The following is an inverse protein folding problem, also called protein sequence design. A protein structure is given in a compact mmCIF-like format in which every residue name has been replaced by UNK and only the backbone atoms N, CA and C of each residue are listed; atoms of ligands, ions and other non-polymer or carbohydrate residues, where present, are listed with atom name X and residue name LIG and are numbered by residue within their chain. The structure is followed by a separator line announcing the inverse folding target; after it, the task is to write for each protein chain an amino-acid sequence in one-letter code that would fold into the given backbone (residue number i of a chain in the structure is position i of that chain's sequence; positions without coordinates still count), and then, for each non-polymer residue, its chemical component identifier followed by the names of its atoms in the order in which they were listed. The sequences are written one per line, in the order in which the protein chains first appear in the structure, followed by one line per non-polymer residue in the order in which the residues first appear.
data_IF_000762288944
#
_entry.id   IF_000762288944
#
_cell.length_a   1.000
_cell.length_b   1.000
_cell.length_c   1.000
_cell.angle_alpha   90.00
_cell.angle_beta   90.00
_cell.angle_gamma   90.00
#
_symmetry.space_group_name_H-M   'P 1'
#
loop_
_entity.id
_entity.type
_entity.pdbx_description
1 polymer ?
#
# COMPACT_ATOMS: atom_id res chain seq x y z
N UNK A 1 -6.17 5.75 -11.82
CA UNK A 1 -4.45 5.41 -12.12
C UNK A 1 -4.26 4.67 -11.35
N UNK A 2 -4.27 4.24 -10.24
CA UNK A 2 -4.20 3.59 -9.16
C UNK A 2 -4.68 2.06 -9.00
N UNK A 3 -4.79 1.39 -8.55
CA UNK A 3 -4.92 0.00 -8.19
C UNK A 3 -5.61 -0.14 -6.86
N UNK A 4 -5.88 0.77 -6.17
CA UNK A 4 -6.21 0.72 -4.36
C UNK A 4 -7.57 0.30 -4.34
N UNK A 5 -8.56 1.00 -5.06
CA UNK A 5 -10.14 0.17 -4.71
C UNK A 5 -9.97 -1.04 -4.97
N UNK A 6 -9.23 -1.53 -6.40
CA UNK A 6 -9.33 -3.27 -5.86
C UNK A 6 -8.57 -3.89 -5.70
N UNK A 7 -7.48 -3.51 -4.82
CA UNK A 7 -6.76 -3.96 -3.50
C UNK A 7 -7.69 -4.44 -2.49
N UNK A 8 -8.66 -3.34 -2.84
CA UNK A 8 -9.58 -3.10 -0.98
C UNK A 8 -10.44 -4.28 -0.83
N UNK A 9 -11.18 -4.15 -2.25
CA UNK A 9 -12.53 -5.18 -2.86
C UNK A 9 -11.79 -6.55 -2.56
N UNK A 10 -10.49 -6.86 -2.87
CA UNK A 10 -10.18 -8.05 -3.06
C UNK A 10 -9.49 -8.46 -1.42
N UNK A 11 -9.42 -7.55 -0.56
CA UNK A 11 -8.92 -7.85 0.84
C UNK A 11 -10.19 -8.44 1.39
N UNK A 12 -11.25 -7.22 1.15
CA UNK A 12 -12.86 -7.48 1.64
C UNK A 12 -13.25 -9.32 1.28
N UNK A 13 -13.35 -9.46 -0.22
CA UNK A 13 -13.83 -10.76 -0.32
C UNK A 13 -12.47 -11.91 0.39
N UNK A 14 -11.36 -11.99 0.41
CA UNK A 14 -10.61 -13.13 0.95
C UNK A 14 -11.39 -13.13 2.65
N UNK A 15 -11.33 -12.00 3.00
CA UNK A 15 -11.92 -11.49 4.27
C UNK A 15 -13.53 -12.42 4.76
N UNK A 16 -14.24 -12.41 3.92
CA UNK A 16 -15.35 -12.91 3.81
C UNK A 16 -15.28 -14.66 3.43
N UNK A 17 -14.54 -14.62 2.97
CA UNK A 17 -14.48 -16.51 2.18
C UNK A 17 -13.53 -16.86 3.59
N UNK A 18 -12.84 -16.09 4.07
CA UNK A 18 -11.92 -16.99 5.52
C UNK A 18 -12.88 -16.90 6.78
N UNK A 19 -13.76 -16.31 6.70
CA UNK A 19 -15.18 -15.62 7.77
C UNK A 19 -14.69 -14.88 9.31
N UNK A 20 -13.24 -14.46 9.02
CA UNK A 20 -12.37 -13.75 10.24
C UNK A 20 -11.49 -13.01 9.37
N UNK A 21 -10.94 -11.75 9.99
CA UNK A 21 -10.20 -10.98 9.88
C UNK A 21 -10.41 -9.21 10.41
N UNK A 22 -9.47 -8.43 9.73
CA UNK A 22 -9.53 -7.20 10.48
C UNK A 22 -8.86 -6.37 9.17
N UNK A 23 -9.97 -5.56 8.53
CA UNK A 23 -9.33 -3.83 8.13
C UNK A 23 -8.99 -2.82 9.11
N UNK A 24 -7.89 -2.23 9.05
CA UNK A 24 -7.46 -0.80 9.49
C UNK A 24 -7.59 0.05 8.22
N UNK A 25 -8.30 0.60 7.97
CA UNK A 25 -8.21 2.13 6.63
C UNK A 25 -7.69 2.77 7.32
N UNK A 26 -6.30 4.00 7.04
CA UNK A 26 -5.81 4.78 6.94
C UNK A 26 -6.15 5.76 6.02
N UNK A 27 -6.73 7.14 6.43
CA UNK A 27 -6.57 7.99 5.73
C UNK A 27 -5.43 8.67 4.95
N UNK A 28 -4.40 8.01 4.29
CA UNK A 28 -3.23 8.10 4.13
C UNK A 28 -3.10 8.27 2.70
N UNK A 29 -4.03 9.21 2.14
CA UNK A 29 -4.21 9.00 0.39
C UNK A 29 -2.86 9.34 -0.32
N UNK A 30 -2.52 9.25 -1.52
CA UNK A 30 -1.86 9.72 -1.89
C UNK A 30 0.06 9.27 -1.11
N UNK A 31 0.25 7.38 -1.07
CA UNK A 31 1.01 7.73 0.34
C UNK A 31 1.69 8.27 0.98
N UNK A 32 0.34 8.82 1.87
CA UNK A 32 0.30 10.24 3.06
C UNK A 32 0.69 11.41 2.46
N UNK A 33 0.60 12.06 1.16
CA UNK A 33 0.92 13.29 0.53
C UNK A 33 -0.04 14.19 0.50
N UNK A 34 -1.47 13.48 0.39
CA UNK A 34 -2.90 14.06 0.19
C UNK A 34 -3.26 13.91 -0.99
N UNK A 35 -4.74 13.81 -1.13
CA UNK A 35 -5.17 13.70 -2.62
C UNK A 35 -4.79 14.99 -3.14
N UNK A 36 -4.82 15.89 -3.14
CA UNK A 36 -4.13 17.15 -4.09
C UNK A 36 -2.59 16.87 -4.64
N UNK A 37 -2.24 16.80 -3.74
CA UNK A 37 -0.52 16.57 -4.35
C UNK A 37 -0.53 14.79 -4.91
N UNK A 38 -1.18 14.30 -4.42
CA UNK A 38 -1.38 12.82 -5.58
C UNK A 38 -2.05 13.10 -6.85
N UNK A 39 -2.79 13.94 -7.44
CA UNK A 39 -3.42 14.57 -8.41
C UNK A 39 -2.05 15.43 -9.43
N UNK A 40 -1.43 16.74 -8.75
CA UNK A 40 -0.54 17.06 -8.82
C UNK A 40 0.74 16.21 -9.63
N UNK A 41 0.72 15.39 -8.94
CA UNK A 41 1.97 13.94 -9.03
C UNK A 41 1.29 12.91 -10.55
N UNK A 42 -0.26 13.15 -10.46
CA UNK A 42 -0.12 12.41 -11.72
C UNK A 42 -0.03 13.66 -12.96
N UNK A 43 -0.58 14.43 -12.74
CA UNK A 43 -0.58 15.78 -14.14
C UNK A 43 1.19 15.17 -14.15
N UNK A 44 1.85 15.49 -13.00
CA UNK A 44 3.76 15.01 -13.71
C UNK A 44 3.97 13.62 -14.63
N UNK A 45 3.11 12.91 -13.98
CA UNK A 45 3.24 11.32 -14.39
C UNK A 45 2.69 11.19 -16.15
N UNK A 46 1.71 12.42 -16.31
CA UNK A 46 1.20 12.69 -17.66
C UNK A 46 2.40 13.39 -18.40
N UNK A 47 3.46 14.06 -18.01
CA UNK A 47 4.04 15.04 -18.78
C UNK A 47 5.53 14.13 -18.85
N UNK A 48 5.59 12.85 -18.06
CA UNK A 48 6.30 11.77 -18.17
C UNK A 48 7.85 11.45 -17.31
N UNK A 49 6.91 11.98 -16.34
CA UNK A 49 7.75 11.25 -15.27
C UNK A 49 7.05 9.93 -14.69
N UNK A 50 7.99 9.47 -13.78
CA UNK A 50 7.21 8.36 -12.83
C UNK A 50 6.54 7.98 -11.43
N UNK A 51 6.09 7.15 -10.85
CA UNK A 51 5.73 8.04 -9.68
C UNK A 51 6.57 8.52 -8.73
N UNK A 52 7.91 8.06 -8.22
CA UNK A 52 8.44 8.36 -8.24
C UNK A 52 9.20 9.64 -7.98
N UNK A 53 9.66 9.47 -9.53
CA UNK A 53 10.43 11.32 -9.61
C UNK A 53 9.36 12.58 -9.56
N UNK A 54 8.08 11.92 -9.61
CA UNK A 54 7.21 12.77 -9.43
C UNK A 54 6.92 13.14 -8.15
N UNK A 55 6.84 12.38 -6.76
CA UNK A 55 6.60 12.35 -5.68
C UNK A 55 7.54 13.60 -5.52
N UNK A 56 9.07 12.88 -5.82
CA UNK A 56 10.31 13.66 -5.52
C UNK A 56 10.19 15.26 -5.97
N UNK A 57 9.83 15.48 -7.09
CA UNK A 57 9.45 16.92 -7.37
C UNK A 57 8.52 17.42 -7.13
N UNK A 58 7.27 17.26 -6.15
CA UNK A 58 7.13 17.89 -5.51
C UNK A 58 7.37 18.08 -3.86
N UNK A 59 8.62 17.29 -3.70
CA UNK A 59 9.22 17.98 -2.31
C UNK A 59 9.07 16.38 -1.55
N UNK A 60 8.52 15.37 -2.18
CA UNK A 60 7.81 14.32 -0.95
C UNK A 60 8.83 13.04 -1.30
N UNK A 61 8.84 12.30 -0.21
CA UNK A 61 9.68 10.81 -0.31
C UNK A 61 8.93 10.10 -1.24
N UNK A 62 9.26 8.94 -1.46
CA UNK A 62 8.20 7.82 -2.65
C UNK A 62 7.13 7.44 -1.63
N UNK A 63 7.79 7.14 -0.65
CA UNK A 63 6.42 6.10 0.83
C UNK A 63 6.46 7.31 2.25
N UNK A 64 5.38 8.44 2.17
CA UNK A 64 5.51 9.10 3.73
C UNK A 64 4.50 8.34 4.64
N UNK A 65 3.79 7.07 4.33
CA UNK A 65 2.90 6.48 5.34
C UNK A 65 4.13 6.04 6.93
N UNK A 66 2.86 6.29 7.92
CA UNK A 66 3.35 5.96 8.81
C UNK A 66 2.62 4.69 9.34
N UNK A 67 2.64 3.32 9.84
CA UNK A 67 1.55 2.59 10.09
C UNK A 67 1.78 2.57 11.71
N UNK A 68 2.08 3.22 12.75
CA UNK A 68 1.76 3.80 14.07
C UNK A 68 0.92 3.73 14.62
N UNK A 69 -0.29 4.00 14.30
CA UNK A 69 -2.07 4.02 14.08
C UNK A 69 -2.23 2.68 13.95
N UNK A 70 -1.97 2.05 12.85
CA UNK A 70 -2.03 0.73 12.92
C UNK A 70 -1.50 -0.37 14.09
N UNK A 71 -0.49 -0.27 14.30
CA UNK A 71 0.47 -0.85 15.53
C UNK A 71 -0.39 -0.53 16.71
N UNK A 72 -0.68 0.69 16.96
CA UNK A 72 -1.38 0.86 18.23
C UNK A 72 -2.80 0.30 18.28
N UNK A 73 -3.50 0.13 17.13
CA UNK A 73 -4.76 -0.94 17.50
C UNK A 73 -4.62 -1.99 17.19
N UNK A 74 -3.71 -2.55 16.91
CA UNK A 74 -3.49 -4.14 16.97
C UNK A 74 -2.96 -4.72 18.19
N UNK A 75 -2.34 -3.78 18.86
CA UNK A 75 -1.77 -3.94 20.50
C UNK A 75 -3.06 -3.96 21.10
N UNK A 76 -3.79 -2.99 21.04
CA UNK A 76 -5.03 -2.80 21.93
C UNK A 76 -5.94 -3.86 21.66
N UNK A 77 -5.79 -4.07 20.95
CA UNK A 77 -6.68 -5.75 20.49
C UNK A 77 -6.14 -7.10 20.95
N UNK A 78 -4.95 -6.93 21.03
CA UNK A 78 -3.73 -7.99 21.95
C UNK A 78 -3.73 -8.74 20.40
N UNK A 79 -3.52 -8.34 19.44
CA UNK A 79 -2.75 -9.29 18.06
C UNK A 79 -1.59 -8.88 17.76
N UNK A 80 -0.58 -9.48 18.55
CA UNK A 80 0.60 -9.96 18.40
C UNK A 80 1.42 -10.65 17.60
N UNK A 81 0.71 -11.21 16.93
CA UNK A 81 0.96 -12.01 15.47
C UNK A 81 -0.25 -12.26 14.48
N UNK A 82 0.29 -11.40 13.44
CA UNK A 82 -0.80 -11.76 12.19
C UNK A 82 -0.18 -12.53 10.57
N UNK A 83 -1.50 -12.54 10.01
CA UNK A 83 -1.28 -12.88 8.63
C UNK A 83 -1.33 -11.68 7.71
N UNK A 84 -0.22 -11.39 7.05
CA UNK A 84 -0.83 -9.97 6.58
C UNK A 84 -0.87 -9.82 5.23
N UNK A 85 -1.81 -9.19 4.23
CA UNK A 85 -2.56 -9.30 3.15
C UNK A 85 -1.60 -7.62 2.89
N UNK A 86 -1.06 -7.72 2.02
CA UNK A 86 0.62 -7.05 1.55
C UNK A 86 1.39 -7.26 0.38
N UNK A 87 1.48 -6.48 -0.75
CA UNK A 87 2.69 -6.81 -2.11
C UNK A 87 4.31 -5.96 -1.41
N UNK A 88 3.61 -4.80 -0.51
CA UNK A 88 4.85 -3.80 -0.03
C UNK A 88 5.63 -4.67 1.15
N UNK A 89 7.17 -4.92 0.90
CA UNK A 89 8.28 -4.98 1.87
C UNK A 89 8.49 -4.10 2.69
N UNK A 90 8.57 -2.99 2.31
CA UNK A 90 8.44 -1.74 3.37
C UNK A 90 7.62 -1.59 4.63
N UNK A 91 6.09 -2.36 4.38
CA UNK A 91 5.00 -2.43 5.24
C UNK A 91 5.71 -3.45 6.43
N UNK A 92 5.78 -4.91 5.81
CA UNK A 92 6.26 -5.91 6.42
C UNK A 92 7.32 -5.59 7.62
N UNK A 93 8.62 -4.75 6.85
CA UNK A 93 9.74 -4.54 7.69
C UNK A 93 9.03 -3.53 8.92
N UNK A 94 8.48 -2.43 8.68
CA UNK A 94 7.88 -1.55 9.37
C UNK A 94 7.05 -2.08 10.46
N UNK A 95 6.14 -3.06 9.92
CA UNK A 95 5.32 -3.50 11.25
C UNK A 95 6.13 -5.03 12.61
N UNK A 96 6.98 -5.47 11.75
CA UNK A 96 7.65 -5.98 12.49
C UNK A 96 9.04 -5.02 13.23
N UNK A 97 9.35 -4.29 12.94
CA UNK A 97 10.57 -3.50 13.99
C UNK A 97 9.32 -2.86 14.73
N UNK A 98 8.00 -2.51 14.67
CA UNK A 98 7.21 -2.22 15.50
C UNK A 98 6.69 -3.24 16.91
N UNK A 99 7.27 -4.64 16.58
CA UNK A 99 6.68 -5.62 17.26
C UNK A 99 5.16 -5.97 17.11
N UNK A 100 5.05 -6.53 15.64
CA UNK A 100 3.78 -6.83 15.43
C UNK A 100 4.77 -8.16 14.23
N UNK A 101 4.43 -9.54 14.99
CA UNK A 101 5.04 -10.62 14.53
C UNK A 101 4.09 -11.26 13.09
N UNK A 102 4.59 -10.84 11.76
CA UNK A 102 3.96 -11.56 10.44
C UNK A 102 4.11 -13.12 10.30
N UNK A 103 3.27 -13.95 10.16
CA UNK A 103 3.36 -15.00 10.37
C UNK A 103 3.63 -15.87 8.89
N UNK A 104 2.62 -15.12 7.84
CA UNK A 104 2.19 -15.44 6.66
C UNK A 104 2.26 -14.00 5.73
N UNK A 105 2.66 -13.74 5.15
CA UNK A 105 2.43 -12.90 3.59
C UNK A 105 1.36 -13.20 2.77
N UNK A 106 0.42 -12.87 2.64
CA UNK A 106 -0.58 -13.18 1.31
C UNK A 106 -0.37 -12.24 0.68
N UNK A 107 0.00 -12.45 -1.06
CA UNK A 107 0.17 -11.29 -1.86
C UNK A 107 -1.43 -10.56 -2.45
N UNK A 108 -1.34 -9.89 -2.88
CA UNK A 108 -2.64 -9.63 -3.97
C UNK A 108 -2.61 -9.23 -5.25
N UNK A 109 -2.43 -10.25 -5.94
CA UNK A 109 -2.39 -10.12 -7.22
C UNK A 109 -3.51 -9.44 -8.12
N UNK A 110 -3.54 -8.06 -9.05
CA UNK A 110 -4.21 -7.30 -9.43
C UNK A 110 -3.65 -7.16 -11.28
N UNK A 111 -4.77 -7.80 -11.91
CA UNK A 111 -4.19 -7.53 -13.19
C UNK A 111 -4.39 -6.43 -13.58
N UNK A 112 -3.33 -5.81 -14.26
CA UNK A 112 -3.40 -4.65 -14.82
C UNK A 112 -4.54 -4.21 -15.73
N UNK A 113 -5.14 -3.21 -15.84
CA UNK A 113 -5.54 -2.29 -16.96
C UNK A 113 -4.88 -1.39 -17.55
N UNK A 114 -5.50 -1.38 -18.80
CA UNK A 114 -4.40 0.25 -19.51
C UNK A 114 -4.20 1.17 -19.02
N UNK A 115 -4.83 1.74 -17.92
CA UNK A 115 -5.05 2.80 -17.19
C UNK A 115 -4.04 2.92 -16.30
N UNK A 116 -3.90 1.68 -15.48
CA UNK A 116 -2.99 1.70 -14.12
C UNK A 116 -1.98 0.55 -14.78
N UNK A 117 -1.43 0.28 -15.95
CA UNK A 117 -0.38 -0.57 -16.06
C UNK A 117 0.57 0.28 -16.04
N UNK A 118 1.26 1.10 -16.32
CA UNK A 118 2.43 2.21 -15.85
C UNK A 118 2.63 2.31 -14.17
N UNK A 119 1.79 2.23 -13.53
CA UNK A 119 1.92 2.65 -12.35
C UNK A 119 2.01 1.53 -11.31
N UNK A 120 1.52 0.07 -12.02
CA UNK A 120 1.72 -1.19 -11.35
C UNK A 120 3.00 -1.56 -11.78
N UNK A 121 3.90 -1.17 -13.07
CA UNK A 121 4.75 -1.26 -13.60
C UNK A 121 5.72 -0.51 -12.59
N UNK A 122 5.99 0.45 -12.43
CA UNK A 122 6.56 1.40 -11.31
C UNK A 122 6.34 0.89 -9.99
N UNK A 123 5.62 0.50 -9.39
CA UNK A 123 5.30 -0.42 -8.24
C UNK A 123 6.40 -1.29 -8.19
N UNK A 124 6.49 -2.30 -9.10
CA UNK A 124 7.24 -3.40 -9.44
C UNK A 124 9.00 -3.14 -9.32
N UNK A 125 9.18 -2.27 -10.30
CA UNK A 125 10.21 -1.60 -10.76
C UNK A 125 11.65 -0.62 -9.61
N UNK A 126 10.47 0.06 -9.13
CA UNK A 126 11.35 1.17 -8.36
C UNK A 126 11.13 0.90 -6.67
N UNK A 127 9.25 0.76 -6.70
CA UNK A 127 9.34 0.49 -5.13
C UNK A 127 9.38 -1.21 -4.54
N UNK A 128 9.98 -1.83 -5.30
CA UNK A 128 10.23 -3.40 -4.89
C UNK A 128 8.81 -4.00 -4.25
N UNK A 129 7.37 -3.26 -4.59
CA UNK A 129 6.72 -4.62 -4.79
C UNK A 129 6.37 -5.55 -5.37
N UNK A 130 6.45 -6.81 -4.63
CA UNK A 130 6.48 -8.71 -4.95
C UNK A 130 4.83 -8.63 -5.49
N UNK A 131 4.59 -8.98 -6.72
CA UNK A 131 3.57 -8.90 -7.66
C UNK A 131 3.69 -11.06 -7.70
N UNK A 132 4.76 -11.42 -7.92
CA UNK A 132 4.67 -13.21 -8.19
C UNK A 132 4.38 -13.67 -6.91
#
# INVERSE_FOLDING_TARGET
KCDCGEQLNKSLDIMVKNEEGIIIYLPQEGRDIGLTNKIRAYKLQEDGLDTVDANLTLGFRDDERSYDVAVSILKKLNFKTINLISNNPNKIKKLNEAGIKILNVLKLKIEPNEINKNYINTKKNRSNHIFD
#
